data_IF_188517271164
#
_entry.id   IF_188517271164
#
_cell.length_a   1.000
_cell.length_b   1.000
_cell.length_c   1.000
_cell.angle_alpha   90.00
_cell.angle_beta   90.00
_cell.angle_gamma   90.00
#
_symmetry.space_group_name_H-M   'P 1'
#
loop_
_entity.id
_entity.type
_entity.pdbx_description
1 polymer ?
#
# COMPACT_ATOMS: atom_id res chain seq x y z
N UNK A 1 -18.03 10.32 -5.33
CA UNK A 1 -17.43 10.42 -4.08
C UNK A 1 -17.83 10.66 -2.98
N UNK A 2 -18.26 10.90 -1.31
CA UNK A 2 -18.07 11.53 -0.31
C UNK A 2 -16.58 11.93 0.34
N UNK A 3 -16.50 13.11 0.08
CA UNK A 3 -15.10 13.52 1.11
C UNK A 3 -14.71 12.46 1.77
N UNK A 4 -15.46 11.91 3.16
CA UNK A 4 -15.02 11.01 4.10
C UNK A 4 -14.70 9.51 3.49
N UNK A 5 -15.17 9.15 2.40
CA UNK A 5 -14.46 8.25 2.23
C UNK A 5 -13.34 8.07 1.41
N UNK A 6 -12.96 9.53 0.99
CA UNK A 6 -11.54 9.66 0.18
C UNK A 6 -10.59 9.62 1.15
N UNK A 7 -11.19 10.38 2.34
CA UNK A 7 -10.16 10.72 3.42
C UNK A 7 -10.04 8.89 4.26
N UNK A 8 -10.88 8.02 4.18
CA UNK A 8 -10.61 6.98 4.89
C UNK A 8 -9.81 6.15 3.65
N UNK A 9 -10.16 6.30 2.55
CA UNK A 9 -9.01 5.44 1.46
C UNK A 9 -7.24 5.71 1.90
N UNK A 10 -7.19 7.15 1.89
CA UNK A 10 -6.24 7.99 1.76
C UNK A 10 -5.12 7.56 3.49
N UNK A 11 -6.07 7.83 4.71
CA UNK A 11 -5.60 6.81 5.83
C UNK A 11 -5.30 5.56 5.96
N UNK A 12 -6.27 4.50 4.35
CA UNK A 12 -5.72 3.25 4.87
C UNK A 12 -4.56 3.09 4.13
N UNK A 13 -4.30 3.83 3.10
CA UNK A 13 -3.03 3.76 2.16
C UNK A 13 -1.55 3.71 2.85
N UNK A 14 -1.96 5.29 4.04
CA UNK A 14 -1.14 5.22 4.97
C UNK A 14 -0.42 4.51 6.25
N UNK A 15 -2.26 3.23 6.29
CA UNK A 15 -1.45 2.60 7.47
C UNK A 15 -0.63 1.38 6.33
N UNK A 16 -1.32 1.09 5.59
CA UNK A 16 -0.76 -0.41 4.74
C UNK A 16 1.11 -0.09 4.28
N UNK A 17 1.02 1.37 3.75
CA UNK A 17 2.88 2.18 3.70
C UNK A 17 3.39 1.64 4.88
N UNK A 18 2.82 2.04 6.43
CA UNK A 18 3.72 1.74 7.47
C UNK A 18 3.34 0.45 7.55
N UNK A 19 2.38 -0.30 7.72
CA UNK A 19 2.67 -2.27 7.54
C UNK A 19 3.79 -2.52 6.78
N UNK A 20 4.11 -2.34 5.43
CA UNK A 20 4.79 -2.72 5.08
C UNK A 20 6.26 -1.94 5.46
N UNK A 21 6.21 -0.78 5.76
CA UNK A 21 8.02 -0.56 6.29
C UNK A 21 8.36 -1.44 7.28
N UNK A 22 7.29 -1.52 8.35
CA UNK A 22 7.19 -2.21 9.44
C UNK A 22 7.98 -3.95 9.28
N UNK A 23 7.08 -4.43 8.31
CA UNK A 23 7.73 -5.49 7.90
C UNK A 23 8.83 -5.42 7.22
N UNK A 24 9.67 -4.78 6.47
CA UNK A 24 10.43 -4.42 6.19
C UNK A 24 11.89 -4.03 7.17
N UNK A 25 11.55 -3.49 8.36
CA UNK A 25 12.76 -3.18 9.10
C UNK A 25 12.67 -3.94 10.57
N UNK A 26 11.97 -4.38 10.96
CA UNK A 26 11.59 -5.48 11.83
C UNK A 26 11.96 -6.99 12.22
N UNK A 27 11.88 -7.52 10.83
CA UNK A 27 11.76 -8.58 10.75
C UNK A 27 12.80 -9.10 10.00
N UNK A 28 13.65 -10.34 10.91
CA UNK A 28 14.83 -10.81 10.52
C UNK A 28 14.77 -11.74 9.40
N UNK A 29 15.23 -11.08 8.37
CA UNK A 29 15.28 -11.34 6.59
C UNK A 29 15.04 -12.80 6.35
N UNK A 30 13.66 -13.18 6.55
CA UNK A 30 12.29 -13.79 6.15
C UNK A 30 12.23 -13.74 4.57
N UNK A 31 12.53 -13.86 4.02
CA UNK A 31 12.72 -14.28 2.00
C UNK A 31 11.53 -13.94 1.78
N UNK A 32 10.68 -14.88 2.85
CA UNK A 32 8.82 -14.65 2.10
C UNK A 32 8.28 -13.93 2.51
N UNK A 33 8.32 -13.17 3.57
CA UNK A 33 8.06 -11.71 4.16
C UNK A 33 8.16 -10.63 3.06
N UNK A 34 9.67 -10.76 2.74
CA UNK A 34 10.31 -9.85 1.89
C UNK A 34 9.45 -9.69 0.60
N UNK A 35 9.31 -10.72 0.17
CA UNK A 35 8.60 -11.28 -1.10
C UNK A 35 6.87 -10.66 -1.00
N UNK A 36 6.68 -11.06 0.13
CA UNK A 36 5.08 -10.69 -0.06
C UNK A 36 5.43 -8.73 0.69
N UNK A 37 6.13 -8.23 0.70
CA UNK A 37 5.94 -6.51 1.05
C UNK A 37 6.17 -6.40 -0.73
N UNK A 38 7.28 -6.80 -1.32
CA UNK A 38 7.53 -6.29 -2.59
C UNK A 38 6.10 -6.72 -4.04
N UNK A 39 5.78 -7.64 -3.81
CA UNK A 39 4.21 -7.80 -4.55
C UNK A 39 3.29 -7.08 -3.81
N UNK A 40 2.87 -7.17 -2.65
CA UNK A 40 1.93 -5.86 -2.00
C UNK A 40 2.38 -4.53 -2.70
N UNK A 41 3.60 -4.29 -2.46
CA UNK A 41 3.68 -3.08 -3.04
C UNK A 41 3.50 -2.83 -3.90
N UNK A 42 3.91 -3.36 -4.92
CA UNK A 42 3.56 -3.44 -6.40
C UNK A 42 2.21 -3.26 -6.98
N UNK A 43 1.37 -3.92 -6.36
CA UNK A 43 0.11 -4.21 -6.45
C UNK A 43 -0.64 -2.84 -6.29
N UNK A 44 -0.08 -2.17 -5.13
CA UNK A 44 -0.64 -0.52 -4.58
C UNK A 44 -0.48 0.30 -5.54
N UNK A 45 0.75 0.04 -5.87
CA UNK A 45 1.66 1.41 -7.14
C UNK A 45 0.34 0.92 -8.33
N UNK A 46 0.26 -0.09 -9.00
CA UNK A 46 -0.87 -0.34 -9.88
C UNK A 46 -2.04 0.28 -9.64
N UNK A 47 -2.59 -0.17 -8.82
CA UNK A 47 -3.64 0.42 -8.29
C UNK A 47 -4.70 1.67 -8.26
N UNK A 48 -3.43 2.53 -7.28
CA UNK A 48 -2.90 3.80 -7.51
C UNK A 48 -3.02 4.33 -8.48
N UNK A 49 -2.32 3.70 -10.00
CA UNK A 49 -2.07 4.57 -10.72
C UNK A 49 -3.19 4.42 -11.83
N UNK A 50 -3.90 2.95 -11.93
CA UNK A 50 -5.59 3.27 -12.41
C UNK A 50 -5.98 3.96 -11.74
N UNK A 51 -6.51 4.24 -10.75
CA UNK A 51 -7.40 5.20 -9.92
C UNK A 51 -6.64 6.61 -10.47
N UNK A 52 -5.71 7.13 -10.83
CA UNK A 52 -5.25 8.45 -11.39
C UNK A 52 -5.62 8.51 -12.84
N UNK A 53 -5.69 7.33 -13.64
CA UNK A 53 -6.05 7.36 -15.08
C UNK A 53 -7.25 7.78 -14.99
N UNK A 54 -8.36 6.80 -13.97
CA UNK A 54 -9.82 6.49 -14.21
C UNK A 54 -10.10 8.17 -13.64
N UNK A 55 -9.35 8.47 -12.90
CA UNK A 55 -10.06 9.82 -12.35
C UNK A 55 -9.84 11.33 -12.97
N UNK A 56 -8.97 11.36 -14.07
CA UNK A 56 -8.54 11.91 -15.44
C UNK A 56 -9.61 12.06 -16.52
#
# INVERSE_FOLDING_TARGET
MSDRTDRLLALLVILLALLVVAQTTTVPRNQLLGTIGVITAALTIIYALAELVAAS
#
